data_IF_903306500872
#
_entry.id   IF_903306500872
#
_cell.length_a   1.000
_cell.length_b   1.000
_cell.length_c   1.000
_cell.angle_alpha   90.00
_cell.angle_beta   90.00
_cell.angle_gamma   90.00
#
_symmetry.space_group_name_H-M   'P 1'
#
loop_
_entity.id
_entity.type
_entity.pdbx_description
1 polymer ?
#
# COMPACT_ATOMS: atom_id res chain seq x y z
N UNK A 1 9.38 -38.97 44.21
CA UNK A 1 9.42 -39.02 42.70
C UNK A 1 8.12 -38.19 42.24
N UNK A 2 6.61 -39.02 42.15
CA UNK A 2 5.31 -38.93 42.09
C UNK A 2 4.97 -37.65 41.74
N UNK A 3 5.21 -36.96 43.10
CA UNK A 3 5.03 -35.44 42.96
C UNK A 3 5.76 -34.61 42.53
N UNK A 4 7.05 -34.55 41.69
CA UNK A 4 8.18 -34.00 40.91
C UNK A 4 7.72 -33.86 39.45
N UNK A 5 7.48 -35.48 39.00
CA UNK A 5 6.95 -35.24 37.86
C UNK A 5 5.26 -34.28 37.33
N UNK A 6 4.53 -34.83 38.72
CA UNK A 6 3.03 -34.41 38.32
C UNK A 6 3.59 -32.58 38.31
N UNK A 7 4.35 -31.79 39.07
CA UNK A 7 4.95 -30.02 38.89
C UNK A 7 5.74 -30.09 37.66
N UNK A 8 6.32 -30.71 37.76
CA UNK A 8 7.93 -30.69 36.55
C UNK A 8 7.38 -30.73 34.70
N UNK A 9 6.63 -31.80 34.96
CA UNK A 9 5.80 -32.25 33.06
C UNK A 9 5.14 -31.47 32.68
N UNK A 10 4.34 -30.63 33.68
CA UNK A 10 3.01 -29.12 32.99
C UNK A 10 4.42 -28.01 32.76
N UNK A 11 4.99 -27.65 33.18
CA UNK A 11 5.72 -26.97 33.18
C UNK A 11 6.79 -26.65 32.26
N UNK A 12 7.75 -28.64 31.64
CA UNK A 12 8.47 -28.85 30.51
C UNK A 12 7.31 -28.22 29.39
N UNK A 13 6.06 -28.69 29.35
CA UNK A 13 4.95 -28.91 28.31
C UNK A 13 4.84 -27.15 28.17
N UNK A 14 5.23 -26.50 29.19
CA UNK A 14 4.51 -25.07 29.22
C UNK A 14 5.76 -24.58 28.30
N UNK A 15 6.70 -24.41 28.67
CA UNK A 15 7.78 -23.72 28.05
C UNK A 15 8.41 -24.44 26.86
N UNK A 16 8.14 -26.11 26.46
CA UNK A 16 7.68 -26.48 25.00
C UNK A 16 7.05 -26.26 24.57
N UNK A 17 5.87 -25.15 24.71
CA UNK A 17 5.21 -24.89 23.82
C UNK A 17 5.26 -22.93 23.88
N UNK A 18 5.81 -22.47 24.69
CA UNK A 18 5.66 -21.09 24.78
C UNK A 18 7.36 -20.83 24.17
N UNK A 19 8.43 -21.42 23.99
CA UNK A 19 9.66 -21.45 22.93
C UNK A 19 9.86 -22.48 22.30
N UNK A 20 8.90 -23.13 22.45
CA UNK A 20 9.24 -23.98 21.18
C UNK A 20 8.58 -24.24 19.67
N UNK A 21 7.34 -23.43 19.98
CA UNK A 21 6.47 -23.08 18.92
C UNK A 21 6.48 -21.35 18.51
N UNK A 22 7.38 -20.59 18.45
CA UNK A 22 8.22 -19.48 18.18
C UNK A 22 8.51 -19.50 16.99
N UNK A 23 8.07 -20.55 15.92
CA UNK A 23 7.68 -20.09 14.70
C UNK A 23 6.53 -19.30 14.73
N UNK A 24 6.55 -17.82 14.69
CA UNK A 24 5.59 -17.43 14.34
C UNK A 24 5.55 -17.29 13.22
N UNK A 25 4.43 -17.68 12.92
CA UNK A 25 4.19 -17.94 10.88
C UNK A 25 3.68 -16.46 10.62
N UNK A 26 5.05 -15.61 10.48
CA UNK A 26 4.42 -13.78 9.62
C UNK A 26 4.41 -14.17 8.43
N UNK A 27 2.38 -13.82 8.26
CA UNK A 27 2.05 -13.81 7.20
C UNK A 27 2.73 -12.62 6.46
N UNK A 28 3.25 -13.33 5.23
CA UNK A 28 3.98 -12.35 4.00
C UNK A 28 2.73 -11.88 3.24
N UNK A 29 3.14 -11.28 2.66
CA UNK A 29 2.15 -10.56 1.31
C UNK A 29 2.73 -10.84 -0.36
N UNK A 30 2.30 -11.52 -1.11
CA UNK A 30 3.25 -11.69 -2.40
C UNK A 30 3.13 -10.81 -3.29
N UNK A 31 4.38 -10.77 -4.16
CA UNK A 31 4.53 -9.74 -5.08
C UNK A 31 3.48 -9.79 -5.91
N UNK A 32 3.21 -8.71 -6.80
CA UNK A 32 2.20 -8.87 -7.95
C UNK A 32 3.00 -7.85 -9.11
N UNK A 33 2.81 -8.57 -10.51
CA UNK A 33 3.48 -8.04 -11.52
C UNK A 33 4.27 -9.32 -11.97
N UNK A 34 5.13 -8.84 -12.82
CA UNK A 34 5.78 -10.03 -13.80
C UNK A 34 7.15 -9.82 -13.06
N UNK A 35 7.67 -11.17 -12.54
CA UNK A 35 8.88 -11.51 -12.33
C UNK A 35 9.89 -11.56 -13.31
N UNK A 36 11.25 -11.28 -12.69
CA UNK A 36 12.03 -11.97 -13.73
C UNK A 36 13.37 -12.76 -13.45
N UNK A 37 13.68 -13.67 -14.01
CA UNK A 37 14.99 -14.72 -13.58
C UNK A 37 15.92 -14.43 -13.96
N UNK A 38 16.74 -13.77 -13.25
CA UNK A 38 18.20 -13.12 -13.60
C UNK A 38 18.99 -14.34 -12.98
N UNK A 39 20.02 -14.83 -14.18
CA UNK A 39 21.01 -15.76 -13.67
C UNK A 39 22.30 -15.03 -12.88
N UNK A 40 22.66 -16.02 -11.83
CA UNK A 40 23.97 -15.17 -10.56
C UNK A 40 24.91 -16.46 -10.91
N UNK A 41 26.00 -16.51 -10.10
CA UNK A 41 27.11 -16.88 -9.84
C UNK A 41 27.20 -18.58 -9.35
N UNK A 42 25.50 -18.15 -8.66
CA UNK A 42 25.29 -19.31 -7.90
C UNK A 42 24.32 -20.58 -8.46
N UNK A 43 23.32 -19.63 -9.37
CA UNK A 43 21.94 -19.85 -9.74
C UNK A 43 21.10 -18.77 -10.34
N UNK A 44 19.74 -19.30 -9.81
CA UNK A 44 18.76 -17.91 -10.39
C UNK A 44 18.28 -17.07 -9.68
N UNK A 45 18.04 -16.08 -9.71
CA UNK A 45 17.30 -15.44 -8.67
C UNK A 45 16.17 -14.47 -9.38
N UNK A 46 15.34 -14.26 -8.71
CA UNK A 46 13.79 -13.93 -8.84
C UNK A 46 14.33 -12.61 -8.41
N UNK A 47 13.81 -11.32 -9.37
CA UNK A 47 13.60 -9.83 -9.28
C UNK A 47 12.80 -10.03 -9.71
N UNK A 48 11.50 -9.44 -8.28
CA UNK A 48 9.78 -9.01 -8.62
C UNK A 48 9.73 -7.16 -9.28
N UNK A 49 8.86 -7.41 -9.78
CA UNK A 49 8.08 -6.28 -10.66
C UNK A 49 8.24 -5.05 -9.42
N UNK A 50 8.94 -3.92 -9.78
CA UNK A 50 8.75 -2.30 -9.12
C UNK A 50 8.09 -1.92 -9.94
N UNK A 51 7.29 -1.06 -9.60
CA UNK A 51 6.51 0.19 -9.97
C UNK A 51 7.63 1.28 -10.75
N UNK A 52 7.09 1.63 -11.90
CA UNK A 52 8.20 2.24 -12.94
C UNK A 52 8.57 3.88 -12.21
N UNK A 53 9.74 4.41 -12.32
CA UNK A 53 9.91 6.01 -11.95
C UNK A 53 8.93 6.84 -12.22
N UNK A 54 8.02 7.65 -11.66
CA UNK A 54 7.31 9.29 -11.72
C UNK A 54 7.65 9.82 -11.29
N UNK A 55 7.82 11.39 -12.19
CA UNK A 55 7.44 12.75 -11.31
C UNK A 55 6.41 13.37 -11.14
N UNK A 56 6.04 13.94 -9.83
CA UNK A 56 5.10 14.55 -9.78
C UNK A 56 5.20 15.55 -9.04
N UNK A 57 4.13 16.65 -8.82
CA UNK A 57 4.14 17.10 -7.81
C UNK A 57 3.14 17.45 -7.17
N UNK A 58 3.44 17.82 -5.60
CA UNK A 58 2.73 17.51 -4.41
C UNK A 58 1.55 18.79 -4.10
N UNK A 59 1.04 19.26 -3.00
CA UNK A 59 0.17 20.20 -3.03
C UNK A 59 0.76 21.83 -2.76
N UNK A 60 2.67 21.65 -2.16
CA UNK A 60 3.17 22.69 -2.52
C UNK A 60 4.08 22.88 -3.48
N UNK A 61 3.86 22.34 -4.69
CA UNK A 61 4.62 22.69 -5.67
C UNK A 61 5.67 21.62 -5.67
N UNK A 62 6.30 20.74 -4.87
CA UNK A 62 7.24 20.39 -4.59
C UNK A 62 7.52 18.89 -5.13
N UNK A 63 8.34 18.59 -6.29
CA UNK A 63 8.49 17.23 -6.58
C UNK A 63 8.46 16.27 -5.90
N UNK A 64 7.63 15.45 -6.37
CA UNK A 64 7.79 14.16 -5.60
C UNK A 64 7.86 12.80 -6.54
N UNK A 65 9.17 11.82 -6.15
CA UNK A 65 9.42 11.09 -6.89
C UNK A 65 9.37 9.76 -6.29
N UNK A 66 9.46 8.65 -7.61
CA UNK A 66 9.18 6.88 -6.69
C UNK A 66 10.39 7.30 -5.51
N UNK A 67 11.56 7.45 -5.81
CA UNK A 67 13.03 7.46 -5.13
C UNK A 67 12.46 7.89 -3.81
N UNK A 68 11.57 9.24 -3.64
CA UNK A 68 11.35 10.09 -2.44
C UNK A 68 10.33 8.99 -1.42
N UNK A 69 9.64 8.29 -1.81
CA UNK A 69 8.66 7.32 -1.53
C UNK A 69 9.74 5.94 -0.75
N UNK A 70 10.73 5.59 -1.40
CA UNK A 70 12.09 4.61 -0.73
C UNK A 70 11.53 4.41 0.97
N UNK A 71 11.72 3.50 1.28
CA UNK A 71 11.63 3.47 3.38
C UNK A 71 10.10 3.63 3.18
N UNK A 72 9.23 3.71 2.69
CA UNK A 72 7.92 3.92 3.17
C UNK A 72 6.70 3.35 2.29
N UNK A 73 6.09 2.43 3.48
CA UNK A 73 4.74 1.65 2.45
C UNK A 73 3.66 2.61 2.37
N UNK A 74 3.16 3.03 1.41
CA UNK A 74 2.10 3.76 0.67
C UNK A 74 0.88 2.90 0.33
N UNK A 75 -0.25 3.51 0.80
CA UNK A 75 -1.84 3.21 -0.14
C UNK A 75 -1.95 4.20 -1.54
N UNK A 76 -1.39 3.54 -2.92
CA UNK A 76 -1.56 4.79 -3.85
C UNK A 76 -3.36 4.27 -4.34
N UNK A 77 -3.81 5.23 -5.04
CA UNK A 77 -5.27 5.25 -5.28
C UNK A 77 -5.27 6.53 -6.79
N UNK A 78 -6.06 6.28 -7.69
CA UNK A 78 -6.66 7.48 -8.26
C UNK A 78 -7.75 8.22 -8.03
N UNK A 79 -7.82 9.38 -8.33
CA UNK A 79 -9.05 10.29 -7.77
C UNK A 79 -8.98 11.45 -8.59
N UNK A 80 -10.16 12.42 -8.73
CA UNK A 80 -10.20 13.29 -9.51
C UNK A 80 -11.03 14.84 -8.31
N UNK A 81 -10.67 15.48 -7.67
CA UNK A 81 -10.96 16.52 -7.10
C UNK A 81 -12.62 16.89 -7.38
N UNK A 82 -13.29 16.57 -8.67
CA UNK A 82 -14.61 17.41 -9.05
C UNK A 82 -15.40 16.50 -8.92
N UNK A 83 -14.92 15.35 -9.12
CA UNK A 83 -15.53 13.53 -8.96
C UNK A 83 -16.91 14.11 -7.78
N UNK A 84 -18.15 13.58 -8.77
CA UNK A 84 -19.29 13.67 -8.07
C UNK A 84 -20.06 12.99 -7.16
N UNK A 85 -19.46 11.70 -7.55
CA UNK A 85 -20.27 10.40 -6.69
C UNK A 85 -19.20 9.45 -6.02
N UNK A 86 -18.49 8.79 -6.86
CA UNK A 86 -17.19 8.00 -6.26
C UNK A 86 -16.16 8.38 -5.34
N UNK A 87 -15.49 9.61 -5.29
CA UNK A 87 -14.34 9.94 -4.85
C UNK A 87 -14.69 10.18 -3.87
N UNK A 88 -15.78 11.16 -3.29
CA UNK A 88 -16.03 11.25 -1.98
C UNK A 88 -16.24 10.03 -0.72
N UNK A 89 -16.92 8.75 -1.24
CA UNK A 89 -17.03 7.80 -0.84
C UNK A 89 -15.62 6.99 -0.72
N UNK A 90 -14.97 6.72 -1.72
CA UNK A 90 -13.58 6.01 -1.52
C UNK A 90 -12.54 7.17 -0.56
N UNK A 91 -12.65 8.33 -0.60
CA UNK A 91 -11.83 9.25 0.27
C UNK A 91 -12.05 9.21 1.65
N UNK A 92 -13.09 8.99 1.97
CA UNK A 92 -13.79 8.79 3.14
C UNK A 92 -13.49 7.56 4.11
N UNK A 93 -13.04 6.51 3.14
CA UNK A 93 -12.76 5.50 3.56
C UNK A 93 -11.18 5.17 3.65
N UNK A 94 -10.46 6.01 2.94
CA UNK A 94 -9.30 6.42 2.57
C UNK A 94 -8.35 7.22 4.09
N UNK A 95 -9.53 8.18 4.51
CA UNK A 95 -9.37 8.75 5.57
C UNK A 95 -9.43 8.18 6.95
N UNK A 96 -10.30 7.13 7.03
CA UNK A 96 -10.27 6.12 8.13
C UNK A 96 -9.38 5.81 8.46
N UNK A 97 -8.55 4.90 7.12
CA UNK A 97 -7.50 4.31 7.24
C UNK A 97 -6.28 5.01 7.72
N UNK A 98 -6.17 6.52 7.17
CA UNK A 98 -5.52 7.56 7.44
C UNK A 98 -5.43 7.89 8.86
N UNK A 99 -6.36 7.79 9.56
CA UNK A 99 -6.42 8.04 10.99
C UNK A 99 -6.36 6.59 11.93
N UNK A 100 -6.59 5.89 11.29
CA UNK A 100 -6.37 4.34 12.01
C UNK A 100 -4.54 4.27 12.37
N UNK A 101 -3.59 4.53 11.59
CA UNK A 101 -2.56 4.47 10.59
C UNK A 101 -1.52 5.42 11.01
N UNK A 102 -2.25 6.60 11.54
CA UNK A 102 -1.70 7.89 12.55
C UNK A 102 -0.14 7.83 13.00
N UNK A 103 -0.34 6.76 13.74
CA UNK A 103 0.88 6.78 14.66
C UNK A 103 2.00 5.65 13.94
N UNK A 104 2.26 5.19 12.86
CA UNK A 104 2.96 4.36 11.99
C UNK A 104 3.96 5.53 10.94
N UNK A 105 5.12 5.99 11.40
CA UNK A 105 5.87 7.02 10.22
C UNK A 105 5.72 6.37 9.26
N UNK A 106 6.27 5.20 8.91
CA UNK A 106 6.71 4.69 7.52
C UNK A 106 5.49 4.25 6.68
N UNK A 107 4.45 4.80 7.11
CA UNK A 107 3.18 4.18 6.15
C UNK A 107 2.35 5.46 5.91
N UNK A 108 1.60 5.86 4.46
CA UNK A 108 1.38 7.26 3.89
C UNK A 108 0.19 6.52 3.05
N UNK A 109 -0.70 7.88 2.62
CA UNK A 109 -1.60 7.72 1.98
C UNK A 109 -1.26 7.82 0.60
N UNK A 110 -1.18 7.75 -0.80
CA UNK A 110 -1.01 8.57 -1.96
C UNK A 110 -2.17 8.49 -3.04
N UNK A 111 -2.68 9.65 -2.98
CA UNK A 111 -3.44 9.88 -4.06
C UNK A 111 -3.21 10.50 -5.35
N UNK A 112 -3.35 9.92 -6.47
CA UNK A 112 -2.67 11.21 -7.65
C UNK A 112 -4.41 11.44 -8.59
N UNK A 113 -4.31 12.32 -8.86
CA UNK A 113 -5.47 12.70 -9.87
C UNK A 113 -5.30 12.57 -11.14
N UNK A 114 -6.29 12.71 -12.21
CA UNK A 114 -6.45 11.83 -13.14
C UNK A 114 -7.03 12.91 -13.97
N UNK A 115 -7.29 14.29 -13.43
CA UNK A 115 -8.06 15.56 -14.33
C UNK A 115 -6.74 16.49 -13.75
N UNK A 116 -5.64 16.25 -13.97
CA UNK A 116 -4.22 17.41 -13.60
C UNK A 116 -4.59 18.99 -14.56
N UNK A 117 -5.57 18.84 -15.62
CA UNK A 117 -5.98 20.09 -15.95
C UNK A 117 -6.40 21.34 -15.08
N UNK A 118 -7.66 20.51 -13.87
CA UNK A 118 -8.44 21.04 -12.98
C UNK A 118 -7.93 20.98 -11.59
N UNK A 119 -7.42 19.77 -11.34
CA UNK A 119 -6.41 19.83 -10.26
C UNK A 119 -5.14 20.14 -10.25
N UNK A 120 -4.74 22.04 -10.26
CA UNK A 120 -3.24 21.93 -10.13
C UNK A 120 -3.02 22.15 -8.87
N UNK A 121 -1.47 22.44 -7.93
CA UNK A 121 -0.90 21.71 -6.98
C UNK A 121 -2.28 22.77 -5.57
N UNK A 122 -2.71 23.98 -6.12
CA UNK A 122 -3.08 25.19 -5.62
C UNK A 122 -4.40 24.36 -5.09
N UNK A 123 -5.06 23.68 -6.42
CA UNK A 123 -6.52 23.42 -5.81
C UNK A 123 -6.64 22.03 -4.96
N UNK A 124 -5.69 21.09 -5.11
CA UNK A 124 -5.22 19.97 -4.12
C UNK A 124 -5.00 20.56 -2.69
N UNK A 125 -4.48 21.45 -2.38
CA UNK A 125 -4.20 21.79 -1.20
C UNK A 125 -5.78 22.85 -1.08
N UNK A 126 -6.41 23.21 -1.54
CA UNK A 126 -7.54 23.64 -1.03
C UNK A 126 -8.23 22.33 -0.94
N UNK A 127 -8.48 21.34 -1.89
CA UNK A 127 -9.28 20.34 -1.51
C UNK A 127 -8.70 19.31 -0.25
N UNK A 128 -7.57 19.28 0.16
CA UNK A 128 -7.09 18.54 1.18
C UNK A 128 -7.33 19.17 2.65
N UNK A 129 -7.14 20.81 2.59
CA UNK A 129 -7.88 21.44 3.69
C UNK A 129 -9.10 21.93 4.04
N UNK A 130 -9.94 21.30 3.08
CA UNK A 130 -11.32 22.05 2.95
C UNK A 130 -11.97 20.34 3.57
N UNK A 131 -11.28 19.27 3.20
CA UNK A 131 -11.63 17.94 4.21
C UNK A 131 -11.12 17.70 5.18
N UNK A 132 -10.03 18.14 5.59
CA UNK A 132 -9.50 18.23 6.73
C UNK A 132 -8.87 16.74 7.09
N UNK A 133 -7.96 16.36 5.31
CA UNK A 133 -6.81 15.27 5.54
C UNK A 133 -5.39 16.19 5.99
N UNK A 134 -4.63 14.57 6.90
CA UNK A 134 -3.60 15.31 7.22
C UNK A 134 -2.60 15.53 5.94
N UNK A 135 -2.04 16.71 5.61
CA UNK A 135 -0.78 16.33 4.99
C UNK A 135 0.58 15.56 5.29
N UNK A 136 0.53 14.99 6.43
CA UNK A 136 1.60 14.35 6.69
C UNK A 136 1.62 13.31 6.36
N UNK A 137 0.46 12.61 6.37
CA UNK A 137 -0.16 10.96 6.20
C UNK A 137 -0.64 10.68 4.70
N UNK A 138 -1.37 12.10 4.08
CA UNK A 138 -1.69 11.76 3.11
C UNK A 138 -1.10 12.72 1.44
N UNK A 139 -0.64 12.34 0.48
CA UNK A 139 -0.12 13.20 -0.20
C UNK A 139 -0.85 12.92 -1.74
N UNK A 140 -1.24 13.87 -2.14
CA UNK A 140 -2.02 14.46 -2.93
C UNK A 140 -1.13 14.78 -4.26
N UNK A 141 -1.16 13.98 -5.69
CA UNK A 141 -0.22 14.39 -6.48
C UNK A 141 -0.65 14.93 -7.65
N UNK A 142 -0.32 15.49 -8.62
CA UNK A 142 -0.79 15.96 -9.84
C UNK A 142 0.21 15.84 -10.90
N UNK A 143 0.44 16.24 -11.99
CA UNK A 143 1.71 16.09 -13.33
C UNK A 143 1.33 15.95 -14.67
N UNK A 144 2.00 15.54 -14.79
CA UNK A 144 1.31 15.39 -16.97
C UNK A 144 0.56 14.10 -16.95
N UNK A 145 -0.62 13.94 -17.97
CA UNK A 145 -1.32 13.40 -17.66
C UNK A 145 -1.49 12.16 -18.64
N UNK A 146 -0.50 12.27 -19.57
CA UNK A 146 0.23 11.02 -20.09
C UNK A 146 1.36 10.33 -19.12
N UNK A 147 2.11 10.97 -18.38
CA UNK A 147 2.68 9.92 -17.14
C UNK A 147 1.91 9.55 -16.19
N UNK A 148 0.77 10.40 -15.77
CA UNK A 148 -0.64 9.58 -14.87
C UNK A 148 -1.00 8.53 -15.21
N UNK A 149 -1.53 8.62 -16.86
CA UNK A 149 -1.99 7.72 -17.11
C UNK A 149 -0.97 6.07 -17.41
N UNK A 150 0.04 6.31 -18.02
CA UNK A 150 0.98 5.32 -17.84
C UNK A 150 1.70 4.64 -16.66
N UNK A 151 1.81 5.19 -15.66
CA UNK A 151 1.51 5.11 -13.89
C UNK A 151 0.35 3.99 -14.05
N UNK A 152 -0.52 4.44 -13.84
CA UNK A 152 -1.98 3.84 -13.50
C UNK A 152 -2.08 2.57 -14.22
N UNK A 153 -1.92 2.51 -15.45
CA UNK A 153 -1.57 0.99 -16.85
C UNK A 153 -0.37 0.42 -15.81
N UNK A 154 0.56 0.75 -15.30
CA UNK A 154 1.62 0.06 -15.08
C UNK A 154 1.46 -0.79 -13.73
N UNK A 155 0.42 0.12 -12.87
CA UNK A 155 0.18 -0.24 -11.42
C UNK A 155 -1.04 -1.08 -11.33
N UNK A 156 -1.45 -1.70 -12.98
CA UNK A 156 -3.09 -2.26 -12.83
C UNK A 156 -4.05 -1.46 -12.16
N UNK A 157 -4.24 0.06 -12.21
CA UNK A 157 -5.22 0.50 -11.72
C UNK A 157 -5.48 1.14 -12.93
N UNK A 158 -7.06 0.77 -13.76
CA UNK A 158 -7.40 1.42 -15.00
C UNK A 158 -7.93 2.85 -14.21
N UNK A 159 -7.38 4.31 -15.20
CA UNK A 159 -7.58 5.53 -15.32
C UNK A 159 -7.70 6.27 -16.59
N UNK A 160 -8.31 6.70 -17.17
CA UNK A 160 -8.35 7.21 -18.78
C UNK A 160 -9.93 8.34 -18.83
N UNK A 161 -9.94 9.21 -19.38
CA UNK A 161 -10.49 9.85 -19.91
C UNK A 161 -11.99 8.78 -20.24
N UNK A 162 -13.09 9.11 -20.11
CA UNK A 162 -14.38 8.72 -20.80
C UNK A 162 -15.42 9.75 -21.02
N UNK A 163 -15.53 10.59 -21.90
CA UNK A 163 -16.89 11.37 -21.66
C UNK A 163 -17.92 10.58 -21.63
N UNK A 164 -17.99 9.55 -21.34
CA UNK A 164 -19.49 8.71 -21.00
C UNK A 164 -19.56 8.83 -19.39
N UNK A 165 -18.67 8.71 -19.17
CA UNK A 165 -18.51 8.57 -17.61
C UNK A 165 -18.38 9.63 -17.14
N UNK A 166 -19.50 9.65 -15.49
CA UNK A 166 -19.97 10.95 -15.02
C UNK A 166 -18.60 11.93 -14.40
N UNK A 167 -18.64 12.93 -14.74
CA UNK A 167 -17.32 13.85 -14.31
C UNK A 167 -16.18 13.99 -15.44
N UNK A 168 -16.63 12.65 -16.87
CA UNK A 168 -15.37 13.04 -18.07
C UNK A 168 -14.16 11.67 -17.98
N UNK A 169 -14.03 10.69 -16.67
CA UNK A 169 -13.29 10.57 -16.57
C UNK A 169 -13.63 8.85 -15.49
N UNK A 170 -12.73 7.89 -16.06
CA UNK A 170 -13.15 6.80 -15.48
C UNK A 170 -11.67 6.34 -14.83
N UNK A 171 -11.66 5.86 -13.65
CA UNK A 171 -10.52 5.65 -12.76
C UNK A 171 -11.31 4.14 -11.78
N UNK A 172 -10.80 3.91 -11.65
CA UNK A 172 -10.99 2.42 -10.60
C UNK A 172 -11.15 2.80 -9.18
N UNK A 173 -12.25 2.22 -8.73
CA UNK A 173 -12.65 1.94 -7.19
C UNK A 173 -11.17 1.58 -6.30
N UNK A 174 -10.13 1.33 -6.68
CA UNK A 174 -9.44 0.13 -6.14
C UNK A 174 -8.19 1.10 -5.75
N UNK A 175 -7.60 0.32 -4.48
CA UNK A 175 -5.93 1.09 -4.15
C UNK A 175 -5.30 -0.27 -4.19
N UNK A 176 -4.02 -0.17 -4.31
CA UNK A 176 -3.07 -1.15 -4.24
C UNK A 176 -1.83 -0.48 -3.12
N UNK A 177 -1.39 -1.73 -2.75
CA UNK A 177 -0.35 -1.21 -1.33
C UNK A 177 1.24 -1.69 -1.71
N UNK A 178 2.01 -0.27 -1.35
CA UNK A 178 3.09 -0.36 -2.21
C UNK A 178 4.56 -0.77 -1.15
N UNK A 179 5.83 -1.64 -1.11
CA UNK A 179 5.59 -1.18 0.21
C UNK A 179 7.72 -0.33 0.13
N UNK A 180 8.69 -0.67 0.97
CA UNK A 180 9.25 0.54 0.78
C UNK A 180 10.34 0.09 -0.16
N UNK A 181 10.12 -0.76 -0.84
CA UNK A 181 11.76 -1.12 -2.26
C UNK A 181 10.30 -0.54 -3.50
N UNK A 182 9.14 -0.32 -3.46
CA UNK A 182 8.47 0.20 -4.37
C UNK A 182 8.30 -0.90 -5.43
N UNK A 183 7.47 -2.57 -4.54
CA UNK A 183 7.09 -2.94 -5.15
C UNK A 183 5.42 -3.58 -4.93
N UNK A 184 4.18 -3.66 -5.24
CA UNK A 184 3.38 -4.01 -5.11
C UNK A 184 2.88 -4.79 -4.45
N UNK A 185 2.42 -5.10 -3.46
CA UNK A 185 2.33 -6.13 -2.60
C UNK A 185 0.75 -6.60 -2.00
N UNK A 186 0.20 -8.18 -2.18
CA UNK A 186 -0.99 -7.69 -1.56
C UNK A 186 -1.24 -9.79 -1.31
N UNK A 187 -2.45 -10.11 -0.91
CA UNK A 187 -2.60 -11.34 -0.15
C UNK A 187 -3.08 -12.37 -1.31
N UNK A 188 -2.99 -13.60 -0.83
CA UNK A 188 -4.05 -14.09 -2.06
C UNK A 188 -5.31 -14.58 -1.21
N UNK A 189 -6.24 -14.83 -2.32
CA UNK A 189 -7.54 -15.03 -1.99
C UNK A 189 -7.54 -16.74 -1.78
N UNK A 190 -8.99 -17.26 -1.01
CA UNK A 190 -9.07 -19.01 -0.28
C UNK A 190 -8.79 -19.69 -1.70
N UNK A 191 -8.83 -19.12 -2.89
CA UNK A 191 -8.40 -20.26 -4.36
C UNK A 191 -6.67 -20.14 -4.60
N UNK A 192 -5.53 -19.55 -3.66
CA UNK A 192 -4.28 -19.10 -3.91
C UNK A 192 -4.52 -18.13 -4.69
N UNK A 193 -4.97 -17.41 -5.54
CA UNK A 193 -4.82 -15.99 -6.59
C UNK A 193 -4.57 -14.83 -5.98
N UNK A 194 -3.12 -14.31 -6.01
CA UNK A 194 -3.24 -13.18 -5.62
C UNK A 194 -4.03 -11.98 -5.90
N UNK A 195 -4.56 -11.16 -5.13
CA UNK A 195 -5.98 -10.49 -5.28
C UNK A 195 -5.50 -8.71 -6.14
N UNK A 196 -4.25 -8.49 -5.82
CA UNK A 196 -3.75 -7.32 -6.84
C UNK A 196 -3.89 -6.20 -6.32
N UNK A 197 -5.48 -6.01 -5.95
CA UNK A 197 -5.97 -4.38 -5.93
C UNK A 197 -6.98 -4.62 -4.81
N UNK A 198 -7.41 -3.54 -4.06
CA UNK A 198 -8.38 -3.35 -2.99
C UNK A 198 -9.91 -2.50 -3.54
N UNK A 199 -10.75 -2.71 -4.00
CA UNK A 199 -11.54 -1.85 -4.01
C UNK A 199 -12.23 -1.48 -2.68
N UNK A 200 -12.07 -0.37 -2.41
CA UNK A 200 -12.46 0.80 -0.76
C UNK A 200 -13.37 1.24 -1.16
N UNK A 201 -14.46 0.86 -1.84
CA UNK A 201 -15.78 1.04 -1.69
C UNK A 201 -16.38 -0.65 -0.94
N UNK A 202 -15.99 -1.55 -0.93
CA UNK A 202 -16.07 -3.15 -0.33
C UNK A 202 -15.63 -2.98 0.60
N UNK A 203 -16.33 -3.62 1.37
CA UNK A 203 -16.18 -3.07 3.23
C UNK A 203 -15.27 -4.17 3.74
N UNK A 204 -15.41 -5.66 2.83
CA UNK A 204 -14.73 -6.47 3.10
C UNK A 204 -13.02 -6.61 2.80
N UNK A 205 -12.96 -5.68 1.43
CA UNK A 205 -11.55 -6.01 1.01
C UNK A 205 -10.72 -4.60 1.43
N UNK A 206 -11.78 -3.49 2.01
CA UNK A 206 -11.69 -2.53 2.47
C UNK A 206 -10.60 -2.85 4.23
N UNK A 207 -10.97 -4.04 4.94
CA UNK A 207 -11.12 -4.50 6.19
C UNK A 207 -9.43 -5.36 5.63
N UNK A 208 -9.53 -5.92 4.50
CA UNK A 208 -8.47 -7.13 4.18
C UNK A 208 -7.50 -6.14 3.72
N UNK A 209 -7.13 -4.72 3.34
CA UNK A 209 -6.33 -3.82 2.91
C UNK A 209 -5.58 -3.46 4.35
N UNK A 210 -6.66 -3.00 5.35
CA UNK A 210 -6.17 -2.65 6.02
C UNK A 210 -5.45 -3.82 7.20
N UNK A 211 -5.24 -4.91 7.22
CA UNK A 211 -4.65 -6.26 7.57
C UNK A 211 -3.59 -6.48 7.21
N UNK A 212 -3.67 -6.46 5.78
CA UNK A 212 -2.79 -5.81 4.82
C UNK A 212 -1.70 -4.99 5.71
N UNK A 213 -1.72 -3.81 5.53
CA UNK A 213 -0.75 -2.58 6.12
C UNK A 213 -0.34 -2.92 7.49
N UNK A 214 -0.99 -3.81 8.35
CA UNK A 214 -0.40 -4.18 9.47
C UNK A 214 0.72 -5.39 8.96
N UNK A 215 0.47 -6.62 8.09
CA UNK A 215 1.35 -7.33 7.69
C UNK A 215 2.45 -6.63 7.29
N UNK A 216 2.60 -5.48 6.20
CA UNK A 216 3.60 -5.02 5.87
C UNK A 216 4.40 -4.10 6.44
N UNK A 217 3.43 -3.35 7.46
CA UNK A 217 4.43 -2.37 8.90
C UNK A 217 5.38 -3.96 9.58
N UNK A 218 4.35 -5.01 9.79
CA UNK A 218 5.44 -5.50 10.90
C UNK A 218 6.61 -6.71 9.98
N UNK A 219 6.50 -6.83 8.70
CA UNK A 219 7.68 -7.09 7.63
C UNK A 219 8.84 -5.82 7.76
N UNK A 220 8.44 -4.89 7.70
CA UNK A 220 9.26 -3.99 7.80
C UNK A 220 10.20 -3.44 8.70
N UNK A 221 9.59 -3.92 9.75
CA UNK A 221 10.60 -3.78 11.24
C UNK A 221 11.06 -4.34 11.20
N UNK A 222 10.51 -5.61 11.24
CA UNK A 222 11.37 -7.05 11.21
C UNK A 222 12.67 -7.32 10.59
N UNK A 223 12.59 -6.38 9.10
CA UNK A 223 13.81 -6.37 8.05
C UNK A 223 14.29 -5.36 8.86
N UNK A 224 14.01 -3.86 9.12
CA UNK A 224 14.85 -3.28 9.67
C UNK A 224 15.51 -3.67 11.15
N UNK A 225 15.16 -4.54 11.92
CA UNK A 225 15.78 -5.37 12.89
C UNK A 225 16.66 -6.04 12.14
N UNK A 226 16.55 -7.30 11.63
CA UNK A 226 17.83 -7.36 11.16
C UNK A 226 19.07 -7.06 10.80
N UNK A 227 19.07 -5.64 10.17
CA UNK A 227 19.87 -5.37 9.23
C UNK A 227 20.42 -4.24 10.33
N UNK A 228 20.30 -4.17 11.79
CA UNK A 228 20.92 -3.70 12.81
C UNK A 228 21.55 -4.65 13.19
N UNK A 229 20.99 -5.84 13.35
CA UNK A 229 22.12 -6.49 14.00
C UNK A 229 23.24 -7.45 12.90
N UNK A 230 23.19 -7.34 11.62
CA UNK A 230 24.37 -7.23 10.92
C UNK A 230 25.27 -6.34 10.86
#
# INVERSE_FOLDING_TARGET
AVLISVLVLPALLYLFFVYGQSEVFFQTLDYVGPDEVVANDGGFDTVHYTIPDFEFYNTDSAVVTRTEMDSTIYVLSFFFATCPTICPAMNFHLNEIQKRFKGYDQFKLVSITVDPEKDSPSALKAYQKERNYDPAKWTFLTGDQAAIYELAKAVYLNAFEDQTAEGGFLHSTSAIIIDWDGHIRSRKDDLGNIVGSYDVLDVTQLNDLEDDIKVLIAEYERDKHNQRDE
#
